data_IF_454022674988
#
_entry.id   IF_454022674988
#
_cell.length_a   1.000
_cell.length_b   1.000
_cell.length_c   1.000
_cell.angle_alpha   90.00
_cell.angle_beta   90.00
_cell.angle_gamma   90.00
#
_symmetry.space_group_name_H-M   'P 1'
#
loop_
_entity.id
_entity.type
_entity.pdbx_description
1 polymer ?
#
# COMPACT_ATOMS: atom_id res chain seq x y z
N UNK A 1 4.49 -7.01 16.31
CA UNK A 1 3.10 -8.39 15.51
C UNK A 1 3.72 -8.82 14.67
N UNK A 2 3.59 -9.91 14.14
CA UNK A 2 4.18 -10.63 13.05
C UNK A 2 3.51 -10.98 12.03
N UNK A 3 3.87 -11.21 10.27
CA UNK A 3 3.17 -11.27 9.27
C UNK A 3 3.67 -12.68 8.51
N UNK A 4 2.95 -12.69 7.59
CA UNK A 4 3.20 -13.78 6.76
C UNK A 4 3.86 -12.76 5.08
N UNK A 5 4.99 -13.14 4.89
CA UNK A 5 5.39 -12.96 3.60
C UNK A 5 4.99 -13.71 2.64
N UNK A 6 4.83 -13.33 0.80
CA UNK A 6 4.49 -13.76 -0.23
C UNK A 6 4.99 -15.09 0.08
N UNK A 7 6.47 -15.36 0.31
CA UNK A 7 6.72 -16.78 0.47
C UNK A 7 6.67 -17.99 1.28
N UNK A 8 5.74 -17.50 2.63
CA UNK A 8 5.15 -17.89 3.50
C UNK A 8 6.13 -17.93 4.30
N UNK A 9 7.35 -16.84 4.48
CA UNK A 9 8.09 -16.71 5.67
C UNK A 9 7.59 -15.42 6.48
N UNK A 10 7.58 -16.12 7.90
CA UNK A 10 7.49 -14.85 8.85
C UNK A 10 8.26 -13.99 8.90
N UNK A 11 8.08 -12.59 9.13
CA UNK A 11 8.49 -11.38 9.49
C UNK A 11 7.81 -10.69 10.88
N UNK A 12 8.74 -9.71 11.36
CA UNK A 12 8.48 -8.65 12.12
C UNK A 12 7.35 -7.48 11.34
N UNK A 13 6.60 -7.22 12.24
CA UNK A 13 5.67 -6.35 11.61
C UNK A 13 6.24 -4.75 11.88
N UNK A 14 6.28 -4.36 10.66
CA UNK A 14 6.81 -2.58 11.36
C UNK A 14 5.86 -1.58 10.62
N UNK A 15 5.30 -0.46 10.96
CA UNK A 15 4.39 0.13 10.50
C UNK A 15 5.36 1.32 10.33
N UNK A 16 6.55 1.74 10.12
CA UNK A 16 7.32 2.72 9.20
C UNK A 16 7.22 1.80 7.58
N UNK A 17 7.70 0.20 7.30
CA UNK A 17 7.52 0.24 6.17
C UNK A 17 6.34 0.39 5.07
N UNK A 18 4.72 0.37 6.13
CA UNK A 18 3.76 1.06 5.10
C UNK A 18 3.45 2.60 5.15
N UNK A 19 4.22 3.44 6.16
CA UNK A 19 4.05 4.52 5.90
C UNK A 19 5.08 4.96 4.65
N UNK A 20 6.12 4.60 4.56
CA UNK A 20 7.54 4.84 3.73
C UNK A 20 6.76 4.10 2.37
N UNK A 21 6.22 3.05 2.12
CA UNK A 21 5.71 2.85 1.26
C UNK A 21 4.52 4.01 0.34
N UNK A 22 3.56 3.80 1.29
CA UNK A 22 2.77 5.31 0.72
C UNK A 22 3.55 6.49 0.16
N UNK A 23 4.41 6.83 1.04
CA UNK A 23 5.54 8.16 0.83
C UNK A 23 5.90 8.11 -0.39
N UNK A 24 6.78 7.04 -0.85
CA UNK A 24 6.77 6.87 -2.14
C UNK A 24 6.17 6.65 -3.27
N UNK A 25 5.07 6.37 -3.32
CA UNK A 25 4.06 6.89 -3.99
C UNK A 25 3.36 7.84 -4.24
N UNK A 26 3.48 8.45 -3.05
CA UNK A 26 2.53 9.97 -3.12
C UNK A 26 3.66 10.96 -3.58
N UNK A 27 5.44 10.66 -3.47
CA UNK A 27 6.27 11.69 -4.17
C UNK A 27 6.33 11.29 -5.88
N UNK A 28 5.86 10.27 -6.18
CA UNK A 28 5.61 10.01 -7.57
C UNK A 28 4.66 10.80 -8.25
N UNK A 29 3.36 11.41 -7.55
CA UNK A 29 2.27 12.54 -7.87
C UNK A 29 2.75 13.67 -7.46
N UNK A 30 2.78 14.10 -5.86
CA UNK A 30 3.01 15.40 -5.75
C UNK A 30 3.94 15.74 -4.85
N UNK A 31 4.32 16.89 -4.70
CA UNK A 31 5.77 17.60 -4.00
C UNK A 31 5.25 17.29 -2.58
N UNK A 32 5.70 16.62 -1.66
CA UNK A 32 5.30 16.51 -0.59
C UNK A 32 6.12 17.56 0.80
N UNK A 33 4.77 18.28 1.32
CA UNK A 33 5.41 18.94 2.37
C UNK A 33 4.60 18.76 4.17
N UNK A 34 4.77 19.15 4.96
CA UNK A 34 4.31 18.62 6.10
C UNK A 34 3.00 18.38 6.11
N UNK A 35 2.14 18.80 5.92
CA UNK A 35 1.16 18.45 6.04
C UNK A 35 0.61 17.25 4.96
N UNK A 36 0.87 17.00 3.82
CA UNK A 36 0.44 15.90 3.05
C UNK A 36 1.74 14.73 3.76
N UNK A 37 2.80 14.99 4.90
CA UNK A 37 3.65 13.38 5.80
C UNK A 37 2.63 13.56 6.87
N UNK A 38 2.03 14.12 7.61
CA UNK A 38 0.80 14.28 8.91
C UNK A 38 -0.46 13.59 8.10
N UNK A 39 -1.04 13.88 6.73
CA UNK A 39 -1.78 13.24 6.23
C UNK A 39 -1.22 12.12 5.75
N UNK A 40 -0.98 11.38 5.26
CA UNK A 40 -0.61 10.19 5.06
C UNK A 40 0.22 8.97 6.17
N UNK A 41 0.94 9.43 7.40
CA UNK A 41 0.61 9.15 8.63
C UNK A 41 -1.00 8.91 9.27
N UNK A 42 -1.38 9.66 9.14
CA UNK A 42 -3.05 9.36 10.01
C UNK A 42 -3.66 8.06 8.74
N UNK A 43 -3.26 7.84 7.65
CA UNK A 43 -3.68 7.01 6.80
C UNK A 43 -2.91 5.44 7.08
N UNK A 44 -1.65 5.50 7.12
CA UNK A 44 -0.94 4.76 8.49
C UNK A 44 -1.55 4.14 9.38
N UNK A 45 -1.61 5.27 9.97
CA UNK A 45 -2.41 4.57 11.61
C UNK A 45 -3.70 4.16 11.24
N UNK A 46 -4.54 4.56 10.51
CA UNK A 46 -5.56 3.77 10.33
C UNK A 46 -5.62 2.27 9.83
N UNK A 47 -4.42 2.13 9.30
CA UNK A 47 -4.10 0.33 8.65
C UNK A 47 -3.79 0.05 9.55
N UNK A 48 -2.98 0.33 10.58
CA UNK A 48 -2.62 -0.40 12.10
C UNK A 48 -4.14 -0.34 12.70
N UNK A 49 -4.66 -0.20 12.92
CA UNK A 49 -6.12 -0.16 13.73
C UNK A 49 -6.97 -1.11 12.99
N UNK A 50 -7.07 -0.90 11.69
CA UNK A 50 -8.19 -1.99 11.08
C UNK A 50 -7.15 -3.58 10.99
N UNK A 51 -5.76 -3.81 11.16
CA UNK A 51 -4.86 -4.81 11.33
C UNK A 51 -4.91 -5.09 12.45
N UNK A 52 -5.17 -4.47 13.99
CA UNK A 52 -5.72 -4.61 15.65
C UNK A 52 -7.18 -4.96 15.77
N UNK A 53 -7.86 -4.56 14.39
CA UNK A 53 -9.38 -5.17 14.82
C UNK A 53 -10.13 -6.08 13.63
N UNK A 54 -9.48 -6.52 13.02
CA UNK A 54 -9.43 -8.04 12.26
C UNK A 54 -8.91 -8.54 13.05
N UNK A 55 -8.41 -8.89 14.14
CA UNK A 55 -8.16 -9.79 15.30
C UNK A 55 -7.33 -10.99 14.52
N UNK A 56 -6.06 -10.90 13.42
CA UNK A 56 -5.56 -11.77 12.84
C UNK A 56 -4.25 -11.90 13.49
N UNK A 57 -4.26 -13.04 13.63
CA UNK A 57 -2.84 -13.65 14.54
C UNK A 57 -1.76 -13.09 13.95
N UNK A 58 -1.79 -13.40 12.62
CA UNK A 58 -0.40 -13.26 11.96
C UNK A 58 -0.65 -13.04 10.11
N UNK A 59 -1.38 -11.70 10.10
CA UNK A 59 -1.92 -11.29 8.67
C UNK A 59 -1.08 -11.36 7.55
N UNK A 60 -1.21 -11.66 6.42
CA UNK A 60 -0.65 -12.06 5.14
C UNK A 60 -0.14 -10.05 4.45
N UNK A 61 0.85 -10.24 3.97
CA UNK A 61 1.60 -9.24 3.20
C UNK A 61 0.19 -8.72 2.38
N UNK A 62 -0.15 -9.61 1.76
CA UNK A 62 -1.72 -9.18 0.78
C UNK A 62 -2.38 -8.38 1.45
N UNK A 63 -2.70 -9.05 2.51
CA UNK A 63 -4.49 -8.47 3.78
C UNK A 63 -3.64 -6.87 3.65
N UNK A 64 -2.36 -6.67 3.80
CA UNK A 64 -1.71 -5.58 4.70
C UNK A 64 -2.02 -4.56 3.47
N UNK A 65 -1.59 -5.02 1.98
CA UNK A 65 -1.65 -4.22 0.88
C UNK A 65 -3.10 -3.57 0.69
N UNK A 66 -4.20 -4.38 0.69
CA UNK A 66 -4.98 -3.77 0.92
C UNK A 66 -6.00 -3.50 1.82
N UNK A 67 -5.73 -2.98 3.07
CA UNK A 67 -5.72 -2.15 3.96
C UNK A 67 -5.36 -1.09 3.64
N UNK A 68 -4.07 -0.85 3.26
CA UNK A 68 -3.41 0.42 2.25
C UNK A 68 -4.27 0.83 1.40
N UNK A 69 -4.50 0.34 0.68
CA UNK A 69 -5.31 0.38 -0.50
C UNK A 69 -6.61 1.08 -0.95
N UNK A 70 -7.15 -0.26 0.39
CA UNK A 70 -8.56 1.06 0.42
C UNK A 70 -8.60 2.42 1.74
N UNK A 71 -7.88 2.41 2.38
CA UNK A 71 -7.28 3.08 3.18
C UNK A 71 -7.06 4.33 2.67
N UNK A 72 -6.12 4.61 1.42
CA UNK A 72 -5.92 5.67 0.41
C UNK A 72 -7.36 5.75 -0.14
N UNK A 73 -7.97 5.32 -0.67
CA UNK A 73 -9.19 5.28 -1.71
C UNK A 73 -10.81 5.85 -0.70
N UNK A 74 -10.89 5.67 0.44
CA UNK A 74 -11.13 6.25 1.49
C UNK A 74 -11.31 7.75 1.88
N UNK A 75 -9.33 7.85 2.32
CA UNK A 75 -9.25 9.39 2.15
C UNK A 75 -9.15 9.81 1.22
N UNK A 76 -9.93 9.53 -0.25
CA UNK A 76 -9.82 10.45 -1.39
C UNK A 76 -8.28 10.52 -1.94
N UNK A 77 -7.14 9.84 -1.67
CA UNK A 77 -5.80 9.88 -2.24
C UNK A 77 -6.02 9.10 -3.46
N UNK A 78 -6.79 9.48 -4.53
CA UNK A 78 -6.82 8.65 -5.68
C UNK A 78 -5.79 8.50 -6.69
N UNK A 79 -5.06 9.24 -6.67
CA UNK A 79 -3.51 9.19 -7.63
C UNK A 79 -2.95 8.93 -7.27
N UNK A 80 -2.52 8.35 -5.37
CA UNK A 80 -1.66 7.74 -4.26
C UNK A 80 -1.76 6.60 -4.67
N UNK A 81 -3.29 5.90 -4.53
CA UNK A 81 -3.28 4.69 -4.60
C UNK A 81 -3.47 4.11 -5.76
N UNK A 82 -3.80 4.77 -6.90
CA UNK A 82 -3.72 4.33 -8.45
C UNK A 82 -1.82 3.97 -8.84
N UNK A 83 -1.16 5.09 -8.32
CA UNK A 83 0.54 4.59 -8.09
C UNK A 83 0.81 3.87 -7.36
N UNK A 84 0.41 3.54 -5.97
CA UNK A 84 0.65 2.64 -4.83
C UNK A 84 0.14 1.20 -5.12
N UNK A 85 -1.16 0.82 -6.21
CA UNK A 85 -1.64 -0.35 -6.46
C UNK A 85 -0.71 -0.59 -7.65
N UNK A 86 -0.35 0.03 -8.81
CA UNK A 86 0.45 -0.06 -10.09
C UNK A 86 1.58 -0.50 -9.65
N UNK A 87 2.34 0.41 -8.84
CA UNK A 87 3.92 -0.14 -8.27
C UNK A 87 3.73 -1.97 -7.86
N UNK A 88 2.72 -2.13 -6.89
CA UNK A 88 2.47 -3.34 -6.29
C UNK A 88 2.68 -4.62 -7.58
N UNK A 89 1.26 -4.08 -8.37
CA UNK A 89 0.92 -4.96 -9.07
C UNK A 89 2.11 -5.08 -10.45
N UNK A 90 3.04 -4.10 -10.52
CA UNK A 90 4.34 -4.35 -11.70
C UNK A 90 5.22 -5.04 -10.90
N UNK A 91 5.40 -5.27 -9.40
CA UNK A 91 6.26 -5.59 -8.53
C UNK A 91 5.94 -7.48 -8.21
N UNK A 92 5.09 -7.17 -8.70
CA UNK A 92 4.01 -9.09 -8.41
C UNK A 92 4.36 -9.61 -9.95
N UNK A 93 4.53 -9.13 -11.11
CA UNK A 93 4.37 -9.66 -12.38
C UNK A 93 6.16 -9.80 -12.29
N UNK A 94 6.85 -9.29 -12.16
CA UNK A 94 8.32 -9.04 -12.03
C UNK A 94 8.57 -10.57 -11.29
N UNK A 95 7.96 -10.38 -9.89
CA UNK A 95 8.47 -11.81 -9.18
C UNK A 95 8.15 -12.87 -10.06
N UNK A 96 6.95 -12.81 -10.64
CA UNK A 96 6.42 -14.05 -11.35
C UNK A 96 7.30 -14.19 -12.83
N UNK A 97 8.12 -13.52 -13.32
CA UNK A 97 8.66 -13.08 -14.70
C UNK A 97 8.03 -13.10 -15.59
N UNK A 98 7.41 -12.09 -15.69
CA UNK A 98 6.92 -11.38 -16.66
C UNK A 98 6.86 -9.54 -16.62
N UNK A 99 8.00 -9.32 -15.44
CA UNK A 99 8.63 -8.20 -15.60
C UNK A 99 9.05 -7.11 -17.11
N UNK A 100 9.74 -7.95 -17.94
CA UNK A 100 9.77 -7.87 -19.35
C UNK A 100 8.43 -7.75 -20.10
N UNK A 101 7.90 -8.52 -20.20
CA UNK A 101 6.83 -8.92 -20.72
C UNK A 101 5.62 -8.05 -20.93
N UNK A 102 5.06 -7.04 -19.47
CA UNK A 102 4.05 -6.58 -18.85
C UNK A 102 4.64 -5.29 -18.28
N UNK A 103 3.89 -4.25 -18.58
CA UNK A 103 4.04 -2.77 -17.73
C UNK A 103 2.31 -2.68 -17.26
N UNK A 104 2.16 -2.56 -16.21
CA UNK A 104 0.93 -2.00 -15.37
C UNK A 104 1.25 -0.32 -16.16
N UNK A 105 -0.31 -0.17 -15.98
CA UNK A 105 -0.74 1.39 -15.93
C UNK A 105 -2.08 1.36 -15.65
N UNK A 106 -2.42 1.79 -14.23
CA UNK A 106 -3.70 1.70 -14.05
C UNK A 106 -3.48 3.57 -13.84
N UNK A 107 -4.94 3.42 -14.04
CA UNK A 107 -5.82 4.86 -13.92
C UNK A 107 -7.55 4.68 -13.38
N UNK A 108 -7.81 5.38 -12.27
CA UNK A 108 -9.43 5.26 -11.73
C UNK A 108 -9.45 6.57 -12.46
N UNK A 109 -11.40 5.77 -13.22
CA UNK A 109 -12.08 6.70 -13.74
C UNK A 109 -13.02 7.27 -12.79
N UNK A 110 -13.15 8.53 -11.93
CA UNK A 110 -14.47 9.07 -11.65
C UNK A 110 -15.43 8.99 -12.38
N UNK A 111 -16.47 8.13 -11.64
CA UNK A 111 -18.22 8.39 -12.43
C UNK A 111 -18.54 9.26 -11.21
N UNK A 112 -19.13 9.85 -12.16
CA UNK A 112 -19.96 11.43 -11.73
C UNK A 112 -20.81 10.59 -10.23
#
# INVERSE_FOLDING_TARGET
MQIIKRNGQVAEFDPDKIYQAILKAAQTVYVLDDTWRQNLAQVTKKVVLDLQDAQVERPTINMIQSLVENRLMEAGFINIAEHYISYRLQRDLERNGYGDKVIVHLRFEQTK
#
